data_IF_582325748968
#
_entry.id   IF_582325748968
#
_cell.length_a   1.000
_cell.length_b   1.000
_cell.length_c   1.000
_cell.angle_alpha   90.00
_cell.angle_beta   90.00
_cell.angle_gamma   90.00
#
_symmetry.space_group_name_H-M   'P 1'
#
loop_
_entity.id
_entity.type
_entity.pdbx_description
1 polymer ?
#
# COMPACT_ATOMS: atom_id res chain seq x y z
N UNK A 1 -11.74 17.14 -4.04
CA UNK A 1 -11.79 16.39 -4.77
C UNK A 1 -11.63 17.03 -5.99
N UNK A 2 -10.32 16.80 -6.62
CA UNK A 2 -10.03 17.51 -8.22
C UNK A 2 -10.73 16.50 -9.04
N UNK A 3 -11.39 16.80 -9.80
CA UNK A 3 -12.61 16.23 -10.90
C UNK A 3 -11.26 16.16 -12.04
N UNK A 4 -10.95 14.69 -11.75
CA UNK A 4 -9.97 14.43 -13.42
C UNK A 4 -10.93 14.33 -14.43
N UNK A 5 -10.70 14.94 -15.46
CA UNK A 5 -11.45 14.70 -17.18
C UNK A 5 -11.65 13.08 -17.46
N UNK A 6 -12.52 12.66 -17.23
CA UNK A 6 -12.87 11.60 -17.58
C UNK A 6 -13.89 10.94 -18.72
N UNK A 7 -13.54 10.83 -20.17
CA UNK A 7 -14.21 10.87 -21.47
C UNK A 7 -14.97 10.21 -21.66
N UNK A 8 -14.08 8.81 -20.78
CA UNK A 8 -14.81 7.36 -21.49
C UNK A 8 -15.58 7.11 -20.19
N UNK A 9 -16.79 6.80 -20.09
CA UNK A 9 -18.13 5.99 -19.21
C UNK A 9 -17.62 4.09 -19.18
N UNK A 10 -16.74 3.92 -18.68
CA UNK A 10 -16.82 2.63 -18.24
C UNK A 10 -17.82 1.99 -17.41
N UNK A 11 -19.04 0.99 -18.36
CA UNK A 11 -19.43 0.15 -17.13
C UNK A 11 -18.62 -1.10 -16.70
N UNK A 12 -18.45 -1.23 -15.19
CA UNK A 12 -17.65 -2.50 -14.55
C UNK A 12 -19.23 -3.46 -14.60
N UNK A 13 -19.12 -4.32 -15.49
CA UNK A 13 -20.24 -5.44 -15.45
C UNK A 13 -19.82 -6.61 -14.25
N UNK A 14 -20.48 -7.39 -13.91
CA UNK A 14 -20.07 -8.85 -13.22
C UNK A 14 -18.91 -9.68 -14.36
N UNK A 15 -19.28 -9.30 -15.92
CA UNK A 15 -18.65 -10.03 -16.68
C UNK A 15 -17.13 -9.52 -17.14
N UNK A 16 -16.82 -8.49 -16.58
CA UNK A 16 -15.93 -7.57 -16.68
C UNK A 16 -14.73 -8.46 -16.25
N UNK A 17 -13.21 -8.43 -16.96
CA UNK A 17 -12.36 -9.38 -16.72
C UNK A 17 -11.05 -8.69 -15.70
N UNK A 18 -12.08 -8.34 -14.54
CA UNK A 18 -10.71 -7.99 -13.56
C UNK A 18 -9.58 -8.55 -13.42
N UNK A 19 -8.78 -10.05 -13.69
CA UNK A 19 -7.85 -10.57 -13.89
C UNK A 19 -7.80 -10.83 -14.93
N UNK A 20 -6.53 -10.29 -16.17
CA UNK A 20 -6.31 -10.91 -17.35
C UNK A 20 -5.07 -11.32 -17.18
N UNK A 21 -5.03 -12.65 -17.97
CA UNK A 21 -4.64 -13.97 -17.60
C UNK A 21 -3.69 -14.41 -18.92
N UNK A 22 -3.69 -13.68 -19.85
CA UNK A 22 -3.13 -14.30 -21.32
C UNK A 22 -1.48 -14.42 -21.03
N UNK A 23 -1.08 -15.19 -21.29
CA UNK A 23 0.97 -15.28 -21.25
C UNK A 23 1.43 -14.02 -21.98
N UNK A 24 1.37 -13.50 -23.20
CA UNK A 24 1.99 -11.86 -23.62
C UNK A 24 1.33 -10.76 -22.45
N UNK A 25 -0.08 -10.54 -22.12
CA UNK A 25 -0.10 -9.53 -21.22
C UNK A 25 0.78 -9.67 -19.90
N UNK A 26 0.80 -11.18 -19.44
CA UNK A 26 1.78 -11.51 -18.14
C UNK A 26 3.04 -11.34 -18.25
N UNK A 27 3.53 -11.49 -19.73
CA UNK A 27 4.67 -11.26 -19.61
C UNK A 27 4.98 -9.01 -19.73
N UNK A 28 4.17 -8.64 -20.46
CA UNK A 28 4.31 -7.42 -20.80
C UNK A 28 4.52 -6.46 -19.36
N UNK A 29 3.23 -7.06 -18.45
CA UNK A 29 2.89 -6.40 -17.83
C UNK A 29 3.72 -6.98 -16.43
N UNK A 30 4.76 -8.30 -16.46
CA UNK A 30 6.11 -8.04 -15.51
C UNK A 30 7.00 -7.49 -15.91
N UNK A 31 7.58 -7.01 -17.16
CA UNK A 31 8.69 -5.79 -17.81
C UNK A 31 8.10 -4.99 -17.40
N UNK A 32 7.09 -3.82 -18.05
CA UNK A 32 6.81 -3.00 -17.53
C UNK A 32 6.59 -2.70 -15.93
N UNK A 33 6.34 -3.37 -15.24
CA UNK A 33 6.29 -3.36 -13.72
C UNK A 33 7.78 -3.10 -13.15
N UNK A 34 8.90 -3.97 -13.72
CA UNK A 34 10.10 -3.97 -13.64
C UNK A 34 10.67 -2.80 -14.18
N UNK A 35 10.54 -2.42 -15.28
CA UNK A 35 11.07 -0.87 -15.55
C UNK A 35 10.62 0.31 -14.50
N UNK A 36 9.21 0.03 -14.57
CA UNK A 36 8.59 1.34 -13.79
C UNK A 36 9.16 1.26 -12.66
N UNK A 37 9.42 0.28 -11.69
CA UNK A 37 9.76 0.21 -10.22
C UNK A 37 10.83 0.48 -10.05
N UNK A 38 11.98 0.47 -11.23
CA UNK A 38 13.48 1.07 -11.18
C UNK A 38 13.33 2.28 -11.39
N UNK A 39 12.02 2.61 -12.30
CA UNK A 39 12.41 4.24 -12.52
C UNK A 39 11.56 4.91 -11.33
N UNK A 40 10.65 4.45 -10.72
CA UNK A 40 9.73 5.07 -9.50
C UNK A 40 10.99 5.39 -8.48
N UNK A 41 11.77 3.82 -7.94
CA UNK A 41 13.11 3.38 -7.39
C UNK A 41 13.73 4.55 -7.30
N UNK A 42 14.19 5.45 -8.01
CA UNK A 42 15.13 6.35 -8.37
C UNK A 42 14.08 7.70 -8.06
N UNK A 43 13.16 7.55 -8.37
CA UNK A 43 12.56 8.94 -8.20
C UNK A 43 11.84 8.83 -7.04
N UNK A 44 11.52 8.00 -6.51
CA UNK A 44 11.08 8.34 -4.81
C UNK A 44 12.19 8.36 -4.08
N UNK A 45 13.26 7.82 -4.38
CA UNK A 45 14.67 8.38 -3.49
C UNK A 45 15.54 9.69 -3.38
N UNK A 46 15.17 9.88 -4.69
CA UNK A 46 15.69 11.28 -4.84
C UNK A 46 14.76 12.28 -4.47
N UNK A 47 13.59 12.00 -4.67
CA UNK A 47 12.48 13.58 -4.35
C UNK A 47 11.87 12.97 -3.17
N UNK A 48 12.02 12.29 -2.74
CA UNK A 48 11.20 11.72 -1.40
C UNK A 48 12.06 11.38 0.28
N UNK A 49 13.71 10.91 -0.35
CA UNK A 49 14.54 10.23 0.36
C UNK A 49 13.74 8.97 1.04
N UNK A 50 13.11 7.90 0.00
CA UNK A 50 12.56 7.16 0.70
C UNK A 50 13.49 5.74 0.60
N UNK A 51 13.65 5.53 2.66
CA UNK A 51 13.71 4.34 3.05
C UNK A 51 13.11 3.32 3.22
N UNK A 52 13.46 2.26 2.89
CA UNK A 52 12.50 0.88 2.91
C UNK A 52 13.55 -0.11 4.13
N UNK A 53 12.56 -0.48 5.12
CA UNK A 53 13.17 -1.16 6.59
C UNK A 53 11.94 -2.79 6.54
N UNK A 54 12.62 -3.45 6.92
CA UNK A 54 11.73 -4.41 7.73
C UNK A 54 11.65 -5.55 6.58
N UNK A 55 12.82 -5.70 5.30
CA UNK A 55 12.24 -6.00 4.39
C UNK A 55 12.43 -7.82 4.66
N UNK A 56 13.29 -8.28 5.66
CA UNK A 56 12.98 -9.64 6.30
C UNK A 56 11.81 -10.01 6.68
N UNK A 57 10.67 -9.61 6.67
CA UNK A 57 9.18 -9.98 7.15
C UNK A 57 8.60 -10.43 6.36
N UNK A 58 9.03 -9.93 4.83
CA UNK A 58 8.40 -10.76 3.40
C UNK A 58 9.02 -12.23 3.46
N UNK A 59 10.38 -12.54 4.18
CA UNK A 59 10.76 -14.07 3.86
C UNK A 59 9.82 -14.74 5.08
N UNK A 60 9.13 -13.92 5.81
CA UNK A 60 7.71 -14.94 6.65
C UNK A 60 7.15 -15.63 6.06
N UNK A 61 6.16 -14.50 4.92
CA UNK A 61 4.73 -14.73 4.03
C UNK A 61 5.50 -15.04 2.59
N UNK A 62 6.30 -16.04 1.89
CA UNK A 62 6.88 -16.52 0.86
C UNK A 62 5.68 -16.71 0.25
N UNK A 63 4.36 -16.82 0.05
CA UNK A 63 3.13 -17.38 -0.52
C UNK A 63 2.07 -15.36 -0.79
N UNK A 64 1.21 -16.30 -1.60
CA UNK A 64 -0.15 -15.17 -1.50
C UNK A 64 -0.32 -14.22 -0.46
N UNK A 65 -0.59 -12.54 -0.12
CA UNK A 65 -0.48 -11.92 0.87
C UNK A 65 -1.56 -11.20 0.90
N UNK A 66 -1.86 -10.46 1.53
CA UNK A 66 -2.62 -9.22 2.00
C UNK A 66 -2.00 -8.09 2.12
N UNK A 67 -1.48 -7.03 1.53
CA UNK A 67 -0.74 -5.98 2.30
C UNK A 67 -1.51 -4.95 2.32
N UNK A 68 -1.00 -4.17 3.77
CA UNK A 68 -2.10 -3.32 4.16
C UNK A 68 -1.30 -1.97 4.14
N UNK A 69 -1.57 -0.52 3.94
CA UNK A 69 -0.47 0.68 4.70
C UNK A 69 -1.31 1.77 4.95
N UNK A 70 -1.04 2.26 5.28
CA UNK A 70 -1.57 4.05 6.09
C UNK A 70 -1.67 4.36 4.47
N UNK A 71 -2.51 5.55 4.41
CA UNK A 71 -2.68 6.58 2.60
C UNK A 71 -2.02 7.79 3.05
N UNK A 72 -1.55 8.33 2.71
CA UNK A 72 -0.56 9.65 3.29
C UNK A 72 -0.10 10.15 1.95
N UNK A 73 0.37 9.08 0.88
CA UNK A 73 0.36 10.36 -0.23
C UNK A 73 0.19 9.44 -1.79
N UNK A 74 -0.04 10.05 -2.95
CA UNK A 74 -0.20 9.64 -3.83
C UNK A 74 0.58 8.62 -5.04
N UNK A 75 1.50 8.82 -4.22
CA UNK A 75 2.20 7.41 -4.78
C UNK A 75 2.60 6.33 -3.71
N UNK A 76 1.89 5.92 -2.76
CA UNK A 76 1.94 5.37 -1.94
C UNK A 76 2.40 3.81 -2.49
N UNK A 77 1.36 3.55 -3.44
CA UNK A 77 1.44 2.42 -4.19
C UNK A 77 2.84 1.97 -4.42
N UNK A 78 3.32 3.13 -5.32
CA UNK A 78 4.49 2.94 -6.18
C UNK A 78 5.82 2.62 -5.05
N UNK A 79 5.79 3.37 -3.65
CA UNK A 79 6.59 2.55 -2.64
C UNK A 79 6.36 1.38 -2.23
N UNK A 80 5.17 1.22 -2.14
CA UNK A 80 5.01 -0.03 -1.20
C UNK A 80 5.16 -1.28 -2.43
N UNK A 81 5.05 -1.36 -3.57
CA UNK A 81 5.37 -1.86 -4.80
C UNK A 81 6.71 -1.97 -4.62
N UNK A 82 7.91 -0.91 -4.48
CA UNK A 82 9.05 -0.79 -4.55
C UNK A 82 10.08 -1.47 -3.29
N UNK A 83 9.00 -1.66 -2.08
CA UNK A 83 9.60 -2.73 -1.05
C UNK A 83 8.98 -4.00 -0.78
N UNK A 84 8.27 -4.33 -1.40
CA UNK A 84 7.59 -5.74 -2.05
C UNK A 84 8.70 -6.69 -2.82
N UNK A 85 9.13 -5.43 -3.76
CA UNK A 85 10.18 -6.48 -4.83
C UNK A 85 9.09 -7.34 -5.95
N UNK A 86 8.48 -7.22 -5.61
CA UNK A 86 7.25 -8.56 -6.68
C UNK A 86 5.78 -7.37 -7.07
N UNK A 87 5.63 -8.43 -8.26
CA UNK A 87 4.19 -7.69 -8.84
C UNK A 87 3.25 -8.27 -7.74
N UNK A 88 2.46 -6.82 -7.01
CA UNK A 88 1.25 -6.99 -6.59
C UNK A 88 0.11 -6.53 -7.24
N UNK A 89 -0.96 -6.08 -6.79
CA UNK A 89 -2.39 -6.68 -7.79
C UNK A 89 -3.09 -5.28 -6.80
N UNK A 90 -3.38 -3.97 -6.98
CA UNK A 90 -4.34 -2.87 -6.04
C UNK A 90 -5.89 -2.54 -6.62
N UNK A 91 -6.28 -2.43 -5.71
CA UNK A 91 -7.89 -2.26 -5.72
C UNK A 91 -7.53 -0.39 -5.90
N UNK A 92 -8.52 -0.36 -7.09
CA UNK A 92 -8.27 1.54 -7.47
C UNK A 92 -9.52 1.99 -7.71
N UNK A 93 -9.68 3.18 -8.09
CA UNK A 93 -11.09 3.89 -8.47
C UNK A 93 -11.54 3.40 -9.62
N UNK A 94 -12.82 3.39 -10.17
CA UNK A 94 -13.31 3.35 -11.36
C UNK A 94 -12.38 4.45 -12.41
N UNK A 95 -12.45 5.53 -11.79
CA UNK A 95 -11.86 7.00 -12.65
C UNK A 95 -10.64 6.33 -13.41
N UNK A 96 -9.78 5.86 -12.48
CA UNK A 96 -8.38 5.54 -13.11
C UNK A 96 -8.08 5.09 -13.82
N UNK A 97 -9.14 3.89 -14.74
CA UNK A 97 -9.33 3.31 -15.63
C UNK A 97 -10.59 3.95 -16.79
N UNK A 98 -10.74 5.18 -16.47
CA UNK A 98 -11.60 6.32 -17.64
C UNK A 98 -10.85 6.72 -18.01
N UNK A 99 -9.46 6.72 -18.00
CA UNK A 99 -9.04 7.61 -18.66
C UNK A 99 -7.99 6.96 -19.57
N UNK A 100 -7.76 7.77 -20.76
CA UNK A 100 -7.30 7.00 -21.96
C UNK A 100 -6.39 6.84 -21.39
N UNK A 101 -5.76 5.73 -22.53
CA UNK A 101 -3.80 5.41 -22.21
C UNK A 101 -3.90 5.37 -20.89
N UNK A 102 -4.14 5.53 -19.63
CA UNK A 102 -4.07 5.57 -18.29
C UNK A 102 -4.15 4.17 -17.92
N UNK A 103 -5.68 3.81 -18.27
CA UNK A 103 -6.59 2.67 -18.18
C UNK A 103 -5.31 1.21 -18.57
N UNK A 104 -5.05 2.10 -19.52
CA UNK A 104 -3.81 0.11 -20.22
C UNK A 104 -2.83 0.14 -19.48
N UNK A 105 -2.39 1.23 -18.93
CA UNK A 105 -0.74 1.08 -17.96
C UNK A 105 -1.23 0.52 -16.54
N UNK A 106 -2.12 1.61 -15.90
CA UNK A 106 -2.78 0.62 -14.17
C UNK A 106 -3.05 -0.41 -14.72
N UNK A 107 -3.91 -1.14 -15.65
CA UNK A 107 -4.08 -2.78 -15.81
C UNK A 107 -2.61 -3.53 -15.64
N UNK A 108 -2.09 -3.09 -16.56
CA UNK A 108 -0.38 -3.57 -16.46
C UNK A 108 0.24 -3.59 -15.34
N UNK A 109 0.52 -2.40 -14.89
CA UNK A 109 0.57 -2.10 -13.28
C UNK A 109 0.24 -2.85 -12.21
N UNK A 110 -1.25 -3.57 -12.65
CA UNK A 110 -1.68 -4.74 -10.93
C UNK A 110 -3.20 -3.92 -10.60
N UNK A 111 -3.29 -2.34 -11.38
CA UNK A 111 -4.92 -1.77 -11.13
C UNK A 111 -6.12 -2.65 -11.36
N UNK A 112 -7.10 -3.31 -10.05
CA UNK A 112 -7.85 -3.64 -10.43
C UNK A 112 -9.04 -2.82 -10.46
N UNK A 113 -9.96 -2.66 -11.11
CA UNK A 113 -11.57 -0.89 -10.81
C UNK A 113 -12.09 -1.87 -9.74
N UNK A 114 -12.63 -0.73 -9.10
CA UNK A 114 -13.54 -1.50 -7.90
C UNK A 114 -14.99 -1.10 -8.68
N UNK A 115 -15.31 -1.75 -8.75
CA UNK A 115 -16.94 -1.45 -9.75
C UNK A 115 -18.32 -1.22 -8.38
N UNK A 116 -19.29 -0.25 -9.11
CA UNK A 116 -20.07 0.02 -7.90
C UNK A 116 -21.62 -0.57 -7.69
N UNK A 117 -21.63 -1.54 -8.56
CA UNK A 117 -22.46 -2.26 -8.37
C UNK A 117 -22.69 -3.37 -7.82
N UNK A 118 -23.77 -3.81 -6.79
CA UNK A 118 -23.31 -5.39 -5.81
C UNK A 118 -23.05 -6.81 -6.94
N UNK A 119 -23.54 -6.62 -7.83
CA UNK A 119 -23.12 -8.20 -8.32
C UNK A 119 -21.56 -7.69 -9.06
N UNK A 120 -21.08 -6.98 -9.68
CA UNK A 120 -20.23 -6.93 -10.00
C UNK A 120 -18.95 -6.93 -8.96
N UNK A 121 -19.22 -6.23 -7.78
CA UNK A 121 -18.54 -5.92 -6.16
C UNK A 121 -18.47 -8.03 -6.30
N UNK A 122 -19.64 -8.85 -5.96
CA UNK A 122 -19.13 -9.83 -5.90
C UNK A 122 -18.24 -10.47 -7.30
N UNK A 123 -18.23 -10.56 -8.48
CA UNK A 123 -17.36 -10.70 -9.47
C UNK A 123 -16.09 -10.26 -8.80
N UNK A 124 -15.77 -9.14 -9.00
CA UNK A 124 -14.34 -8.27 -8.24
C UNK A 124 -14.16 -9.37 -6.71
N UNK A 125 -14.80 -9.39 -5.72
CA UNK A 125 -14.52 -10.02 -4.85
C UNK A 125 -14.10 -11.60 -5.02
N UNK A 126 -14.57 -12.15 -5.33
CA UNK A 126 -14.30 -13.82 -6.27
C UNK A 126 -12.87 -13.57 -6.71
N UNK A 127 -13.27 -12.61 -8.07
CA UNK A 127 -11.24 -12.40 -8.65
C UNK A 127 -10.43 -12.27 -7.48
N UNK A 128 -10.90 -11.22 -6.26
CA UNK A 128 -9.54 -11.31 -5.38
C UNK A 128 -9.28 -12.45 -4.45
N UNK A 129 -10.33 -13.12 -4.11
CA UNK A 129 -10.03 -14.66 -3.79
C UNK A 129 -9.06 -15.82 -4.75
N UNK A 130 -9.85 -15.75 -5.90
CA UNK A 130 -8.79 -16.48 -7.01
C UNK A 130 -7.41 -16.21 -7.08
N UNK A 131 -7.11 -14.82 -6.92
CA UNK A 131 -5.57 -14.16 -6.92
C UNK A 131 -5.14 -14.87 -5.72
N UNK A 132 -5.42 -14.44 -4.56
CA UNK A 132 -4.78 -15.01 -3.21
C UNK A 132 -4.51 -16.08 -3.29
N UNK A 133 -5.24 -17.17 -3.72
CA UNK A 133 -5.48 -18.68 -3.38
C UNK A 133 -4.68 -19.11 -4.30
N UNK A 134 -4.03 -18.50 -6.06
CA UNK A 134 -3.34 -18.52 -6.72
C UNK A 134 -1.70 -18.32 -5.91
N UNK A 135 -1.08 -17.36 -5.04
CA UNK A 135 -0.06 -17.28 -4.47
C UNK A 135 -0.05 -15.61 -4.67
N UNK A 136 -0.95 -15.21 -5.50
CA UNK A 136 -0.80 -13.71 -5.91
C UNK A 136 -1.23 -12.89 -4.51
N UNK A 137 -0.62 -11.11 -4.75
CA UNK A 137 -0.97 -10.45 -3.34
C UNK A 137 -1.20 -9.32 -3.93
N UNK A 138 -2.22 -9.05 -3.06
CA UNK A 138 -3.25 -7.88 -3.16
C UNK A 138 -2.93 -6.85 -2.21
N UNK A 139 -2.68 -5.30 -2.71
CA UNK A 139 -2.27 -3.96 -1.69
C UNK A 139 -3.67 -3.99 -1.33
N UNK A 140 -4.12 -3.17 0.06
CA UNK A 140 -5.23 -2.05 0.16
C UNK A 140 -4.79 -1.31 1.43
N UNK A 141 -5.72 0.16 1.15
CA UNK A 141 -5.24 0.77 2.17
C UNK A 141 -6.81 0.32 2.85
N UNK A 142 -6.43 0.14 4.41
CA UNK A 142 -7.91 0.06 5.01
C UNK A 142 -8.31 1.04 5.99
N UNK A 143 -8.03 2.18 5.46
CA UNK A 143 -8.41 3.57 6.11
C UNK A 143 -9.48 4.12 5.12
N UNK A 144 -9.53 3.35 3.54
CA UNK A 144 -10.75 3.67 2.85
C UNK A 144 -9.86 4.93 2.57
N UNK A 145 -9.52 6.20 2.84
CA UNK A 145 -8.85 7.03 1.78
C UNK A 145 -7.69 7.95 2.15
N UNK A 146 -7.44 8.80 0.74
CA UNK A 146 -6.08 9.52 1.08
C UNK A 146 -6.16 10.51 2.04
N UNK A 147 -5.45 10.49 2.77
CA UNK A 147 -5.20 12.06 3.69
C UNK A 147 -3.43 12.64 3.81
N UNK A 148 -3.48 13.35 2.64
CA UNK A 148 -2.03 13.54 2.81
C UNK A 148 -1.64 14.36 3.88
N UNK A 149 -0.15 13.27 4.07
CA UNK A 149 0.66 14.22 5.19
C UNK A 149 0.24 13.85 6.46
N UNK A 150 -0.92 12.45 6.67
CA UNK A 150 -1.14 12.48 8.00
C UNK A 150 -0.29 11.58 8.91
N UNK A 151 -0.26 12.41 9.69
CA UNK A 151 1.26 11.63 10.67
C UNK A 151 0.28 10.37 11.45
N UNK A 152 -1.21 10.21 11.91
CA UNK A 152 -1.93 9.15 12.91
C UNK A 152 -2.70 8.59 12.28
N UNK A 153 -2.78 6.97 12.31
CA UNK A 153 -3.38 5.88 11.84
C UNK A 153 -4.71 6.05 12.12
N UNK A 154 -5.66 5.80 10.77
CA UNK A 154 -6.80 6.40 11.49
C UNK A 154 -7.79 4.68 11.47
N UNK A 155 -9.14 4.74 11.68
CA UNK A 155 -9.37 3.17 11.81
C UNK A 155 -9.47 2.60 10.43
N UNK A 156 -9.45 1.43 11.31
CA UNK A 156 -9.28 0.09 9.83
C UNK A 156 -10.83 -0.15 9.70
N UNK A 157 -11.18 -0.50 8.30
CA UNK A 157 -11.84 -0.93 7.89
C UNK A 157 -11.82 -2.63 7.99
N UNK A 158 -12.45 -3.33 7.81
CA UNK A 158 -12.54 -4.96 7.33
C UNK A 158 -12.18 -5.67 6.30
N UNK A 159 -12.14 -5.00 5.20
CA UNK A 159 -12.32 -5.65 4.11
C UNK A 159 -10.94 -6.77 3.77
N UNK A 160 -10.21 -5.72 3.94
CA UNK A 160 -8.56 -6.57 3.83
C UNK A 160 -8.77 -7.78 4.51
N UNK A 161 -8.67 -7.51 6.14
CA UNK A 161 -8.80 -8.75 6.80
C UNK A 161 -9.87 -9.99 6.42
N UNK A 162 -11.11 -9.44 6.35
CA UNK A 162 -11.84 -10.52 5.56
C UNK A 162 -11.57 -11.24 4.40
N UNK A 163 -10.62 -10.68 3.36
CA UNK A 163 -9.68 -11.35 2.29
C UNK A 163 -8.80 -12.64 2.83
N UNK A 164 -7.82 -11.90 3.62
CA UNK A 164 -6.71 -12.84 4.40
C UNK A 164 -7.56 -14.09 5.14
N UNK A 165 -8.38 -13.96 5.93
CA UNK A 165 -9.19 -14.75 6.86
C UNK A 165 -9.68 -15.99 5.75
N UNK A 166 -10.54 -15.06 4.35
CA UNK A 166 -11.50 -16.62 3.65
C UNK A 166 -10.31 -17.15 2.52
N UNK A 167 -9.34 -16.87 2.56
CA UNK A 167 -7.99 -17.08 1.57
C UNK A 167 -7.20 -17.98 2.36
N UNK A 168 -7.10 -17.58 3.62
CA UNK A 168 -5.96 -18.53 4.41
C UNK A 168 -4.65 -17.43 4.60
N UNK A 169 -4.47 -16.57 4.22
CA UNK A 169 -3.00 -15.85 3.93
C UNK A 169 -2.83 -14.61 4.61
N UNK A 170 -1.41 -14.78 4.65
CA UNK A 170 -1.25 -13.44 5.81
C UNK A 170 -1.37 -11.92 5.41
N UNK A 171 -1.82 -11.17 6.80
CA UNK A 171 -1.91 -9.55 6.31
C UNK A 171 -0.55 -8.86 6.55
N UNK A 172 0.25 -8.49 5.70
CA UNK A 172 1.39 -7.69 5.85
C UNK A 172 1.43 -6.33 5.92
N UNK A 173 1.11 -5.50 6.91
CA UNK A 173 1.19 -4.99 7.63
C UNK A 173 2.33 -3.56 6.94
N UNK A 174 2.38 -2.10 6.21
CA UNK A 174 3.07 -1.38 6.18
C UNK A 174 2.84 0.11 6.65
N UNK A 175 4.17 0.91 7.08
CA UNK A 175 4.20 1.78 7.40
C UNK A 175 4.66 2.40 7.14
N UNK A 176 4.13 3.90 6.95
CA UNK A 176 4.94 4.68 6.34
C UNK A 176 5.02 6.13 7.13
N UNK A 177 5.79 6.60 7.35
CA UNK A 177 6.50 7.22 8.77
C UNK A 177 7.29 8.68 7.74
N UNK A 178 7.30 9.42 8.80
CA UNK A 178 8.21 10.92 8.62
C UNK A 178 9.37 10.92 9.05
N UNK A 179 10.50 11.69 8.72
CA UNK A 179 11.86 12.32 9.04
C UNK A 179 12.13 13.22 8.57
N UNK A 180 12.65 14.24 9.36
CA UNK A 180 13.53 15.42 9.16
C UNK A 180 14.36 15.00 7.32
N UNK A 181 14.21 16.13 6.64
CA UNK A 181 14.74 16.14 5.97
C UNK A 181 16.55 16.36 5.90
N UNK A 182 17.41 15.90 5.65
CA UNK A 182 18.78 15.93 6.50
C UNK A 182 19.25 16.42 4.76
N UNK A 183 20.85 17.55 4.82
CA UNK A 183 21.79 17.44 4.40
C UNK A 183 21.44 18.92 3.38
N UNK A 184 21.89 18.75 2.34
CA UNK A 184 21.53 19.82 1.17
C UNK A 184 20.50 19.72 0.47
N UNK A 185 19.56 18.43 0.70
CA UNK A 185 18.29 18.54 0.11
C UNK A 185 17.71 18.87 1.63
N UNK A 186 17.22 18.90 2.65
CA UNK A 186 16.78 19.36 3.42
C UNK A 186 16.62 20.86 3.52
N UNK A 187 17.77 21.57 3.52
CA UNK A 187 17.81 23.09 2.71
C UNK A 187 16.67 23.57 1.60
N UNK A 188 16.68 22.29 0.95
CA UNK A 188 15.72 22.86 -0.68
C UNK A 188 14.24 22.26 -0.31
N UNK A 189 14.10 21.78 0.75
CA UNK A 189 12.88 20.70 0.35
C UNK A 189 12.31 21.32 1.98
N UNK A 190 10.46 21.97 1.68
CA UNK A 190 10.11 21.96 3.09
C UNK A 190 8.94 20.91 3.34
N UNK A 191 9.39 19.76 2.69
CA UNK A 191 8.69 18.49 2.88
C UNK A 191 9.04 17.10 3.98
N UNK A 192 9.15 16.63 4.57
CA UNK A 192 9.79 15.70 5.50
C UNK A 192 10.33 14.41 4.63
N UNK A 193 10.93 13.51 4.35
CA UNK A 193 11.41 12.28 3.62
C UNK A 193 10.28 11.01 4.17
N UNK A 194 10.43 10.37 3.41
CA UNK A 194 9.56 9.22 3.89
C UNK A 194 10.27 7.51 4.30
N UNK A 195 10.16 6.99 5.39
CA UNK A 195 10.27 5.68 5.67
C UNK A 195 9.42 4.42 5.60
N UNK A 196 9.35 4.10 4.99
CA UNK A 196 8.37 2.69 4.77
C UNK A 196 8.77 1.72 5.28
N UNK A 197 8.16 1.13 6.68
CA UNK A 197 8.22 0.30 7.20
C UNK A 197 7.46 -1.17 7.30
N UNK A 198 8.06 -2.03 6.43
CA UNK A 198 7.18 -3.48 6.74
C UNK A 198 7.42 -4.31 8.18
N UNK A 199 6.15 -4.03 8.52
CA UNK A 199 6.05 -4.89 9.94
C UNK A 199 6.08 -6.45 9.32
N UNK A 200 5.68 -7.22 10.67
CA UNK A 200 5.68 -8.89 11.14
C UNK A 200 4.21 -9.18 10.36
N UNK A 201 4.17 -10.30 9.30
CA UNK A 201 3.38 -10.55 9.29
C UNK A 201 2.01 -11.06 10.00
N UNK A 202 1.00 -10.71 10.00
CA UNK A 202 -0.51 -11.65 10.55
C UNK A 202 -0.93 -12.33 10.13
N UNK A 203 -0.63 -13.77 10.66
CA UNK A 203 -1.42 -15.02 10.12
C UNK A 203 -3.07 -15.19 10.82
N UNK A 204 -3.83 -15.87 9.99
CA UNK A 204 -5.46 -16.35 10.32
C UNK A 204 -5.06 -17.60 10.92
N UNK A 205 -6.10 -17.21 12.18
CA UNK A 205 -6.36 -18.77 12.87
C UNK A 205 -7.45 -19.01 12.05
N UNK A 206 -7.46 -20.71 11.84
CA UNK A 206 -8.24 -20.81 10.97
C UNK A 206 -9.25 -21.79 11.94
N UNK A 207 -8.73 -21.92 12.95
CA UNK A 207 -9.22 -22.74 13.99
C UNK A 207 -10.55 -21.56 15.02
N UNK A 208 -10.48 -20.36 14.75
CA UNK A 208 -11.01 -19.75 15.20
C UNK A 208 -12.50 -19.32 14.27
N UNK A 209 -13.79 -18.43 15.33
CA UNK A 209 -14.45 -17.68 14.85
C UNK A 209 -14.24 -17.07 13.79
N UNK A 210 -14.91 -17.14 12.31
CA UNK A 210 -14.57 -16.27 11.44
C UNK A 210 -14.70 -14.47 11.71
N UNK A 211 -15.70 -14.16 12.52
CA UNK A 211 -16.21 -12.73 13.24
C UNK A 211 -14.82 -12.49 13.65
N UNK A 212 -14.56 -13.39 14.83
CA UNK A 212 -13.21 -12.72 15.44
C UNK A 212 -12.68 -12.68 15.30
N UNK A 213 -11.84 -13.50 14.28
CA UNK A 213 -10.51 -13.72 14.02
C UNK A 213 -10.03 -12.44 13.35
N UNK A 214 -11.28 -12.38 12.20
CA UNK A 214 -11.10 -10.84 10.74
C UNK A 214 -10.91 -9.64 11.69
N UNK A 215 -12.16 -9.43 13.55
CA UNK A 215 -11.29 -8.32 14.44
C UNK A 215 -10.49 -8.73 14.68
N UNK A 216 -9.76 -9.67 15.19
CA UNK A 216 -8.08 -9.87 16.16
C UNK A 216 -7.22 -9.13 15.31
N UNK A 217 -7.26 -9.80 13.73
CA UNK A 217 -6.18 -9.32 12.62
C UNK A 217 -6.50 -8.15 12.57
N UNK A 218 -7.61 -6.97 12.74
CA UNK A 218 -7.99 -5.81 12.09
C UNK A 218 -7.33 -5.27 13.50
N UNK A 219 -7.76 -5.23 14.75
CA UNK A 219 -7.17 -4.80 15.20
C UNK A 219 -5.31 -4.72 15.74
N UNK A 220 -4.87 -5.98 15.66
CA UNK A 220 -3.57 -6.29 15.86
C UNK A 220 -2.89 -5.73 14.77
N UNK A 221 -3.16 -5.29 13.75
CA UNK A 221 -2.85 -4.43 12.49
C UNK A 221 -3.09 -2.99 12.91
N UNK A 222 -3.95 -2.39 13.19
CA UNK A 222 -4.25 -1.26 13.47
C UNK A 222 -3.30 -0.60 15.13
N UNK A 223 -3.09 -1.76 16.50
CA UNK A 223 -2.51 -1.77 16.98
C UNK A 223 -0.76 -1.36 16.70
N UNK A 224 -0.17 -2.37 16.12
CA UNK A 224 1.16 -2.66 15.63
C UNK A 224 1.49 -1.30 14.43
N UNK A 225 0.44 -1.08 13.70
CA UNK A 225 0.94 0.19 13.38
C UNK A 225 1.04 1.33 13.89
N UNK A 226 0.17 1.66 14.88
CA UNK A 226 0.26 3.01 15.13
C UNK A 226 1.14 3.19 16.43
N UNK A 227 1.42 2.03 17.01
CA UNK A 227 2.82 2.02 17.86
C UNK A 227 4.02 2.37 17.03
N UNK A 228 4.13 1.80 16.00
CA UNK A 228 5.44 1.86 15.31
C UNK A 228 5.62 3.97 14.40
N UNK A 229 4.04 4.01 14.29
CA UNK A 229 4.25 5.40 13.72
C UNK A 229 4.56 6.50 14.93
N UNK A 230 4.14 6.49 16.09
CA UNK A 230 3.90 7.01 16.98
C UNK A 230 5.32 6.75 18.20
N UNK A 231 6.00 5.89 17.75
CA UNK A 231 7.35 5.94 18.16
C UNK A 231 8.28 6.12 17.09
N UNK A 232 8.12 6.36 15.80
CA UNK A 232 8.91 6.94 14.84
C UNK A 232 8.66 8.85 14.61
N UNK A 233 7.52 9.08 15.00
CA UNK A 233 7.36 10.77 15.18
C UNK A 233 8.00 11.34 17.12
N UNK A 234 8.00 10.18 17.69
CA UNK A 234 8.60 10.38 18.79
C UNK A 234 10.02 10.67 18.98
N UNK A 235 10.38 10.04 18.21
CA UNK A 235 12.22 9.80 17.53
C UNK A 235 12.28 11.23 16.99
N UNK A 236 11.57 11.88 15.75
CA UNK A 236 11.81 12.71 14.85
C UNK A 236 11.77 13.88 15.46
N UNK A 237 10.96 14.03 16.91
CA UNK A 237 10.54 14.97 17.55
C UNK A 237 12.19 14.98 18.96
N UNK A 238 12.69 14.29 19.67
CA UNK A 238 13.72 14.26 20.09
C UNK A 238 14.80 14.95 19.39
N UNK A 239 14.96 14.30 18.37
CA UNK A 239 16.04 14.54 17.20
C UNK A 239 16.09 16.37 17.00
N UNK A 240 15.17 16.80 16.62
CA UNK A 240 14.74 17.89 16.28
C UNK A 240 15.39 19.38 17.67
N UNK A 241 14.81 18.75 19.01
CA UNK A 241 14.79 19.34 19.71
C UNK A 241 16.51 19.42 20.30
N UNK A 242 17.27 18.62 20.51
CA UNK A 242 18.66 18.06 20.57
C UNK A 242 19.26 19.25 19.57
N UNK A 243 19.48 19.33 18.39
CA UNK A 243 19.53 19.93 16.78
C UNK A 243 19.13 21.49 17.03
N UNK A 244 18.56 22.34 17.88
CA UNK A 244 18.20 23.53 18.37
C UNK A 244 18.68 23.83 19.75
N UNK A 245 19.48 22.85 20.69
CA UNK A 245 20.26 23.29 21.86
C UNK A 245 21.72 23.45 21.02
N UNK A 246 21.87 25.10 21.42
CA UNK A 246 22.96 25.78 20.86
C UNK A 246 24.27 25.13 21.54
N UNK A 247 25.42 24.71 21.12
CA UNK A 247 26.65 24.71 21.71
C UNK A 247 27.02 25.34 22.28
N UNK A 248 26.93 25.92 23.30
CA UNK A 248 27.20 27.12 23.82
C UNK A 248 27.09 27.28 25.29
N UNK A 249 26.48 26.29 26.03
CA UNK A 249 26.17 26.43 27.78
C UNK A 249 27.20 25.09 28.40
N UNK A 250 28.27 25.15 27.88
CA UNK A 250 29.01 24.94 28.59
C UNK A 250 30.38 25.86 28.69
N UNK A 251 30.54 26.81 29.57
CA UNK A 251 31.30 27.57 30.77
C UNK A 251 31.60 27.36 32.11
#
# INVERSE_FOLDING_TARGET
>A
MVKMWTPYHITITADYPFLRRGRFFSLCSRWLCRFALAVLSGYNRLLFGLRVEGTENLKKAPGGAVTICNHVHMLDCSMVNIAYGKKMYFPTLKSNVEIPFVRFLVRLLGGIPIPETPQAFAAFSKAIKQLLKGGGTVHLYPEGMLYPYCGQIRPFHRGAFMYAYDCGVPVIPFAVTYRPAEGLRGRLKKRPFLTLTILEPIFPDPSASRRGEIERMREEAFRRMKEHCEAAEAKTRSSSEEEKIPAGAAK
#
